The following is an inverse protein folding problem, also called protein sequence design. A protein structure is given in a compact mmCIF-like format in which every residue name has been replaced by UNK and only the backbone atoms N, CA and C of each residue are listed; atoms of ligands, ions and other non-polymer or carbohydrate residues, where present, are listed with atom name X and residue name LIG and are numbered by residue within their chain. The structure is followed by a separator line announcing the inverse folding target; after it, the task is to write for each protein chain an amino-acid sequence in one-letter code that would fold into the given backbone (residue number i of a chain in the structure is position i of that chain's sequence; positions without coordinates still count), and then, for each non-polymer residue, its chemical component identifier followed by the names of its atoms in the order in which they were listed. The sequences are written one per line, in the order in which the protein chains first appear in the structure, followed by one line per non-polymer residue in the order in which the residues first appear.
data_IF_740295357763
#
_entry.id   IF_740295357763
#
_cell.length_a   1.000
_cell.length_b   1.000
_cell.length_c   1.000
_cell.angle_alpha   90.00
_cell.angle_beta   90.00
_cell.angle_gamma   90.00
#
_symmetry.space_group_name_H-M   'P 1'
#
loop_
_entity.id
_entity.type
_entity.pdbx_description
1 polymer ?
#
# COMPACT_ATOMS: atom_id res chain seq x y z
N UNK A 1 13.51 13.24 1.83
CA UNK A 1 13.20 12.99 0.24
C UNK A 1 12.93 11.60 -0.57
N UNK A 2 10.93 12.13 -0.17
CA UNK A 2 10.34 11.15 -1.27
C UNK A 2 10.65 11.32 -2.80
N UNK A 3 11.41 9.84 -3.74
CA UNK A 3 11.59 9.80 -4.82
C UNK A 3 10.43 9.46 -5.43
N UNK A 4 9.62 11.42 -6.28
CA UNK A 4 8.86 11.66 -7.41
C UNK A 4 9.11 11.35 -8.26
N UNK A 5 7.83 9.97 -8.89
CA UNK A 5 7.78 9.21 -9.59
C UNK A 5 8.33 7.94 -10.14
N UNK A 6 8.02 8.10 -11.18
CA UNK A 6 8.38 6.19 -11.86
C UNK A 6 9.80 5.82 -11.76
N UNK A 7 9.87 4.35 -11.55
CA UNK A 7 11.15 3.49 -11.96
C UNK A 7 11.00 2.96 -13.39
N UNK A 8 11.11 3.27 -14.75
CA UNK A 8 11.10 2.98 -16.07
C UNK A 8 11.72 1.96 -16.16
N UNK A 9 11.26 0.72 -16.86
CA UNK A 9 11.64 0.17 -18.04
C UNK A 9 11.31 -0.13 -19.09
N UNK A 10 11.85 0.36 -20.00
CA UNK A 10 11.62 0.14 -21.57
C UNK A 10 12.01 -1.30 -21.90
N UNK A 11 11.33 -1.85 -22.57
CA UNK A 11 11.79 -3.20 -23.52
C UNK A 11 11.73 -2.87 -25.16
N UNK A 12 12.84 -3.35 -25.22
CA UNK A 12 12.91 -2.64 -26.75
C UNK A 12 12.54 -3.66 -27.91
N UNK A 13 12.31 -3.51 -29.21
CA UNK A 13 11.47 -4.45 -29.86
C UNK A 13 12.85 -5.32 -30.81
N UNK A 14 13.79 -4.15 -31.09
CA UNK A 14 15.06 -4.70 -31.44
C UNK A 14 16.13 -4.30 -30.95
N UNK A 15 17.54 -4.79 -31.69
CA UNK A 15 18.36 -4.24 -31.41
C UNK A 15 18.65 -2.48 -31.80
N UNK A 16 18.45 -2.17 -32.71
CA UNK A 16 18.47 -0.98 -33.18
C UNK A 16 17.89 0.52 -32.30
N UNK A 17 16.57 -0.38 -32.32
CA UNK A 17 15.83 0.78 -31.13
C UNK A 17 16.28 0.15 -29.65
N UNK A 18 16.55 -0.15 -29.31
CA UNK A 18 17.45 -0.55 -27.82
C UNK A 18 18.49 0.68 -27.96
N UNK A 19 19.37 -0.06 -28.99
CA UNK A 19 20.70 1.19 -29.21
C UNK A 19 20.12 2.78 -28.83
N UNK A 20 19.41 2.86 -29.53
CA UNK A 20 18.26 4.27 -29.88
C UNK A 20 18.06 4.78 -28.23
N UNK A 21 16.99 3.88 -27.98
CA UNK A 21 16.72 4.49 -26.52
C UNK A 21 17.81 4.43 -25.60
N UNK A 22 18.66 4.02 -25.38
CA UNK A 22 19.93 4.19 -24.72
C UNK A 22 21.30 5.09 -25.04
N UNK A 23 21.15 5.32 -26.11
CA UNK A 23 21.56 6.92 -26.38
C UNK A 23 20.48 8.19 -25.62
N UNK A 24 19.03 8.36 -26.00
CA UNK A 24 18.17 8.71 -25.43
C UNK A 24 18.52 8.81 -24.27
N UNK A 25 17.82 7.76 -23.10
CA UNK A 25 18.00 7.74 -21.36
C UNK A 25 19.40 8.58 -20.85
N UNK A 26 20.68 7.95 -21.79
CA UNK A 26 21.81 8.75 -21.82
C UNK A 26 22.16 10.54 -21.58
N UNK A 27 21.71 10.96 -22.88
CA UNK A 27 21.53 12.27 -23.44
C UNK A 27 20.57 12.79 -22.16
N UNK A 28 19.42 12.18 -21.98
CA UNK A 28 18.41 13.00 -21.07
C UNK A 28 18.92 12.82 -19.44
N UNK A 29 19.98 12.03 -19.20
CA UNK A 29 20.32 12.38 -17.92
C UNK A 29 19.80 11.00 -17.15
N UNK A 30 18.84 10.46 -17.22
CA UNK A 30 17.40 9.74 -16.50
C UNK A 30 18.45 8.52 -16.29
N UNK A 31 19.69 7.94 -16.52
CA UNK A 31 19.84 6.61 -16.48
C UNK A 31 19.44 6.47 -14.85
N UNK A 32 19.77 4.62 -14.59
CA UNK A 32 19.28 4.44 -13.20
C UNK A 32 18.26 4.18 -12.79
N UNK A 33 17.45 5.72 -13.01
CA UNK A 33 15.58 5.95 -12.80
C UNK A 33 15.32 5.10 -14.59
N UNK A 34 15.75 5.51 -15.13
CA UNK A 34 15.32 4.64 -16.64
C UNK A 34 15.92 3.70 -16.92
N UNK A 35 15.81 2.89 -17.36
CA UNK A 35 16.95 1.50 -18.36
C UNK A 35 16.11 0.50 -19.38
N UNK A 36 16.50 0.66 -20.42
CA UNK A 36 16.33 -0.33 -21.68
C UNK A 36 16.96 -1.87 -21.36
N UNK A 37 16.25 -2.49 -22.06
CA UNK A 37 16.68 -4.28 -22.32
C UNK A 37 15.83 -4.29 -23.41
N UNK A 38 16.25 -5.56 -24.37
CA UNK A 38 15.59 -6.78 -25.30
C UNK A 38 14.08 -6.86 -24.63
N UNK A 39 13.25 -6.98 -25.63
CA UNK A 39 11.63 -7.25 -25.24
C UNK A 39 11.66 -9.11 -25.70
N UNK A 40 11.06 -9.84 -25.33
CA UNK A 40 11.38 -11.00 -25.32
C UNK A 40 9.48 -11.63 -25.97
N UNK A 41 10.07 -12.07 -27.15
CA UNK A 41 8.56 -11.95 -27.83
C UNK A 41 7.30 -12.75 -27.46
N UNK A 42 7.40 -13.36 -26.47
CA UNK A 42 6.46 -14.48 -25.94
C UNK A 42 6.29 -14.10 -24.18
N UNK A 43 7.00 -12.96 -23.55
CA UNK A 43 6.99 -13.63 -22.19
C UNK A 43 7.48 -12.29 -21.80
N UNK A 44 7.22 -11.28 -20.84
CA UNK A 44 7.29 -10.43 -20.03
C UNK A 44 8.40 -10.90 -18.80
N UNK A 45 9.92 -10.33 -18.85
CA UNK A 45 10.77 -10.78 -17.66
C UNK A 45 10.31 -10.70 -16.44
N UNK A 46 9.04 -10.38 -15.96
CA UNK A 46 8.97 -9.93 -14.78
C UNK A 46 7.95 -11.31 -14.04
N UNK A 47 8.11 -11.22 -12.54
CA UNK A 47 7.46 -12.01 -12.04
C UNK A 47 5.47 -11.66 -11.88
N UNK A 48 4.83 -12.15 -11.41
CA UNK A 48 3.50 -12.05 -11.60
C UNK A 48 3.23 -10.71 -10.49
N UNK A 49 2.37 -10.05 -10.72
CA UNK A 49 1.91 -8.61 -10.23
C UNK A 49 3.15 -8.00 -9.48
N UNK A 50 3.87 -7.60 -10.26
CA UNK A 50 5.45 -6.73 -9.98
C UNK A 50 4.72 -5.18 -10.70
N UNK A 51 4.11 -4.66 -11.92
CA UNK A 51 4.57 -3.57 -12.40
C UNK A 51 3.08 -3.00 -11.93
N UNK A 52 3.47 -1.54 -11.77
CA UNK A 52 2.05 -0.88 -11.50
C UNK A 52 1.44 -0.29 -12.97
N UNK A 53 2.10 0.02 -13.68
CA UNK A 53 1.86 0.42 -14.88
C UNK A 53 2.59 0.02 -15.85
N UNK A 54 2.04 -0.29 -17.39
CA UNK A 54 2.11 -1.08 -18.96
C UNK A 54 1.71 -0.12 -19.43
N UNK A 55 3.16 0.54 -20.41
CA UNK A 55 2.34 1.55 -21.61
C UNK A 55 2.65 0.37 -22.93
N UNK A 56 1.88 0.09 -23.73
CA UNK A 56 1.61 -0.40 -25.14
C UNK A 56 1.51 1.03 -26.31
N UNK A 57 2.43 1.15 -27.14
CA UNK A 57 2.52 2.51 -27.78
C UNK A 57 1.99 1.83 -29.60
N UNK A 58 1.79 -0.22 -29.10
CA UNK A 58 1.12 -0.34 -30.63
C UNK A 58 0.54 -2.05 -29.70
N UNK A 59 -0.43 -2.17 -29.35
CA UNK A 59 -0.77 -3.23 -29.27
C UNK A 59 -1.13 -4.31 -30.42
N UNK A 60 -1.71 -3.79 -31.38
CA UNK A 60 -1.84 -5.03 -32.28
C UNK A 60 -0.54 -5.40 -33.00
N UNK A 61 0.44 -4.99 -32.83
CA UNK A 61 2.06 -5.66 -33.52
C UNK A 61 2.03 -6.57 -32.48
N UNK A 62 2.21 -5.83 -31.34
CA UNK A 62 3.01 -6.78 -30.10
C UNK A 62 1.91 -8.03 -30.28
N UNK A 63 0.80 -8.33 -30.20
CA UNK A 63 -0.26 -9.18 -30.57
C UNK A 63 0.21 -10.27 -31.01
N UNK A 64 0.15 -9.48 -32.40
CA UNK A 64 0.57 -10.31 -33.82
C UNK A 64 2.18 -11.03 -33.85
N UNK A 65 3.08 -10.37 -32.76
CA UNK A 65 4.27 -10.96 -32.56
C UNK A 65 4.18 -11.99 -31.63
N UNK A 66 2.86 -12.28 -31.19
CA UNK A 66 3.09 -13.48 -30.41
C UNK A 66 3.14 -13.25 -28.82
N UNK A 67 3.03 -12.15 -27.92
CA UNK A 67 3.19 -11.51 -26.91
C UNK A 67 1.29 -12.00 -26.39
N UNK A 68 0.88 -12.86 -25.48
CA UNK A 68 -0.30 -12.83 -25.21
C UNK A 68 -1.00 -11.67 -24.44
N UNK A 69 -2.08 -11.49 -24.76
CA UNK A 69 -2.75 -10.07 -23.44
C UNK A 69 -2.75 -10.49 -22.09
N UNK A 70 -2.89 -11.95 -21.70
CA UNK A 70 -2.77 -12.13 -20.58
C UNK A 70 -1.95 -12.42 -19.80
N UNK A 71 -0.74 -11.88 -20.82
CA UNK A 71 1.00 -12.05 -20.34
C UNK A 71 0.81 -10.72 -19.53
N UNK A 72 0.62 -9.46 -20.25
CA UNK A 72 0.58 -7.73 -19.82
C UNK A 72 -0.34 -8.00 -18.29
N UNK A 73 -1.36 -8.47 -18.42
CA UNK A 73 -2.05 -8.32 -17.03
C UNK A 73 -1.56 -9.53 -16.09
N UNK A 74 -0.92 -10.88 -16.63
CA UNK A 74 -0.13 -11.47 -15.30
C UNK A 74 0.78 -10.53 -14.45
N UNK A 75 1.84 -9.89 -15.02
CA UNK A 75 2.87 -9.29 -14.44
C UNK A 75 2.09 -7.58 -14.29
N UNK A 76 1.14 -6.95 -14.29
CA UNK A 76 0.23 -6.05 -13.53
C UNK A 76 0.15 -6.48 -12.00
N UNK A 77 0.14 -5.25 -11.08
CA UNK A 77 -0.09 -5.81 -9.75
C UNK A 77 -1.60 -5.89 -9.66
N UNK A 78 -2.32 -6.52 -8.93
CA UNK A 78 -3.78 -6.00 -8.54
C UNK A 78 -3.93 -4.33 -8.35
N UNK A 79 -4.96 -3.81 -8.88
CA UNK A 79 -5.45 -2.07 -9.00
C UNK A 79 -4.34 -1.44 -10.13
N UNK A 80 -3.47 -2.37 -10.82
CA UNK A 80 -2.64 -2.04 -11.88
C UNK A 80 -2.87 -1.58 -13.01
N UNK A 81 -2.73 -0.47 -13.72
CA UNK A 81 -3.12 0.03 -15.25
C UNK A 81 -1.74 -0.29 -16.75
N UNK A 82 -3.35 -0.59 -17.25
CA UNK A 82 -2.60 -1.02 -18.81
C UNK A 82 -2.92 0.20 -19.38
N UNK A 83 -1.77 1.18 -19.86
CA UNK A 83 -2.51 2.04 -21.38
C UNK A 83 -1.72 1.38 -22.45
N UNK A 84 -2.43 1.23 -23.34
CA UNK A 84 -3.24 0.00 -24.58
C UNK A 84 -3.36 1.62 -25.62
N UNK A 85 -2.01 1.52 -26.49
CA UNK A 85 -3.00 1.67 -28.09
C UNK A 85 -3.60 0.77 -29.15
N UNK A 86 -4.32 0.97 -29.06
CA UNK A 86 -5.06 -0.03 -29.69
C UNK A 86 -5.42 0.16 -31.01
N UNK A 87 -5.38 1.32 -31.81
CA UNK A 87 -5.81 1.69 -33.21
C UNK A 87 -7.24 1.95 -33.15
N UNK A 88 -7.24 2.45 -34.03
CA UNK A 88 -9.04 3.11 -34.37
C UNK A 88 -9.62 1.60 -34.96
N UNK A 89 -9.31 0.52 -35.28
CA UNK A 89 -9.99 -0.34 -36.10
C UNK A 89 -10.35 -1.21 -34.86
N UNK A 90 -9.71 -1.24 -33.76
CA UNK A 90 -9.77 -2.29 -32.52
C UNK A 90 -10.41 -1.63 -31.48
N UNK A 91 -10.66 -0.73 -31.56
CA UNK A 91 -11.19 0.36 -29.92
C UNK A 91 -12.50 -0.18 -29.85
N UNK A 92 -13.50 -0.46 -30.81
CA UNK A 92 -14.56 -1.19 -30.29
C UNK A 92 -15.05 -2.84 -30.18
N UNK A 93 -14.06 -3.77 -30.35
CA UNK A 93 -13.53 -4.71 -29.97
C UNK A 93 -12.86 -5.26 -29.14
N UNK A 94 -11.69 -4.20 -28.50
CA UNK A 94 -10.97 -4.47 -27.10
C UNK A 94 -11.65 -5.34 -26.40
N UNK A 95 -12.87 -4.64 -26.26
CA UNK A 95 -13.64 -5.10 -24.86
C UNK A 95 -14.06 -6.23 -24.26
N UNK A 96 -14.06 -7.64 -25.45
CA UNK A 96 -13.99 -8.99 -25.62
C UNK A 96 -12.96 -9.44 -25.33
N UNK A 97 -11.97 -8.73 -26.05
CA UNK A 97 -10.67 -9.36 -25.90
C UNK A 97 -9.95 -8.90 -23.99
N UNK A 98 -10.26 -8.18 -23.38
CA UNK A 98 -10.34 -8.05 -22.51
C UNK A 98 -10.88 -8.86 -21.31
N UNK A 99 -12.44 -9.08 -21.37
CA UNK A 99 -12.81 -9.32 -20.65
C UNK A 99 -12.60 -11.21 -21.10
N UNK A 100 -12.16 -11.90 -21.96
CA UNK A 100 -11.98 -13.02 -22.22
C UNK A 100 -10.19 -13.17 -21.31
N UNK A 101 -9.37 -12.07 -21.20
CA UNK A 101 -9.03 -11.92 -19.89
C UNK A 101 -8.98 -11.76 -18.56
N UNK A 102 -9.83 -11.60 -18.25
CA UNK A 102 -10.88 -11.40 -17.03
C UNK A 102 -10.32 -9.77 -16.67
N UNK A 103 -10.71 -8.89 -17.49
CA UNK A 103 -10.23 -7.27 -17.48
C UNK A 103 -11.81 -6.58 -17.57
N UNK A 104 -12.63 -6.52 -17.01
CA UNK A 104 -13.58 -5.68 -16.89
C UNK A 104 -13.56 -3.94 -16.90
N UNK A 105 -12.59 -3.78 -15.81
CA UNK A 105 -12.22 -2.06 -15.51
C UNK A 105 -11.79 -1.76 -16.68
N UNK A 106 -12.00 -1.35 -17.70
CA UNK A 106 -11.51 -0.31 -19.02
C UNK A 106 -11.98 0.88 -18.89
N UNK A 107 -11.38 1.74 -19.75
CA UNK A 107 -12.57 3.33 -20.67
C UNK A 107 -11.25 3.81 -21.47
N UNK A 108 -11.61 4.52 -22.41
CA UNK A 108 -11.14 5.37 -23.44
C UNK A 108 -10.67 6.38 -22.71
N UNK A 109 -9.39 7.03 -22.34
CA UNK A 109 -8.96 8.26 -22.48
C UNK A 109 -7.95 9.34 -23.60
N UNK A 110 -7.81 10.31 -23.09
CA UNK A 110 -7.45 11.29 -24.43
C UNK A 110 -5.83 11.63 -23.25
N UNK A 111 -4.68 11.16 -24.46
CA UNK A 111 -3.46 11.57 -23.47
C UNK A 111 -2.71 11.89 -25.06
N UNK A 112 -1.26 12.64 -24.85
CA UNK A 112 -0.79 13.48 -25.70
C UNK A 112 -0.23 11.77 -26.51
N UNK A 113 -0.19 11.99 -28.06
CA UNK A 113 -0.20 11.44 -29.22
C UNK A 113 -1.86 10.33 -29.53
N UNK A 114 -3.02 10.59 -28.57
CA UNK A 114 -4.00 9.91 -28.91
C UNK A 114 -4.94 9.51 -28.25
N UNK A 115 -6.39 8.94 -28.61
CA UNK A 115 -7.03 7.91 -27.51
C UNK A 115 -6.34 6.77 -27.28
N UNK A 116 -6.17 6.10 -25.78
CA UNK A 116 -5.49 5.00 -25.54
C UNK A 116 -6.99 4.33 -24.76
N UNK A 117 -6.58 2.99 -24.54
CA UNK A 117 -7.58 2.13 -23.71
C UNK A 117 -7.09 2.27 -22.19
N UNK A 118 -7.63 2.77 -21.17
CA UNK A 118 -7.02 2.59 -20.32
C UNK A 118 -7.60 1.40 -19.07
N UNK A 119 -6.85 0.05 -18.94
CA UNK A 119 -7.81 -1.19 -18.40
C UNK A 119 -7.18 -1.29 -17.24
N UNK A 120 -7.98 -1.41 -16.57
CA UNK A 120 -7.29 -1.52 -14.72
C UNK A 120 -7.52 -3.13 -14.66
N UNK A 121 -6.76 -3.91 -13.72
CA UNK A 121 -6.49 -5.04 -13.27
C UNK A 121 -7.15 -5.26 -11.98
N UNK A 122 -7.79 -6.15 -11.74
CA UNK A 122 -8.91 -6.12 -10.98
C UNK A 122 -8.14 -6.94 -9.29
N UNK A 123 -8.50 -6.61 -8.61
CA UNK A 123 -7.93 -6.93 -7.49
C UNK A 123 -8.99 -8.26 -6.49
N UNK A 124 -8.36 -9.11 -6.42
CA UNK A 124 -9.19 -10.63 -6.19
C UNK A 124 -9.57 -10.34 -5.01
N UNK A 125 -11.18 -10.63 -4.93
CA UNK A 125 -12.10 -10.63 -3.66
C UNK A 125 -11.46 -11.77 -2.50
N UNK A 126 -10.46 -12.80 -3.12
CA UNK A 126 -10.18 -13.34 -1.86
C UNK A 126 -8.88 -13.06 -1.50
N UNK A 127 -8.03 -12.02 -1.90
CA UNK A 127 -6.73 -11.43 -1.50
C UNK A 127 -6.89 -10.56 -0.29
N UNK A 128 -6.66 -11.55 1.02
CA UNK A 128 -6.94 -10.68 2.28
C UNK A 128 -5.48 -9.23 2.22
N UNK A 129 -5.79 -8.09 3.47
CA UNK A 129 -5.39 -7.34 4.22
C UNK A 129 -4.89 -7.45 5.43
N UNK A 130 -4.42 -6.58 5.84
CA UNK A 130 -3.81 -6.53 7.50
C UNK A 130 -3.52 -5.41 8.18
N UNK A 131 -4.79 -5.00 8.29
CA UNK A 131 -5.21 -3.38 8.35
C UNK A 131 -4.75 -3.12 9.78
N UNK A 132 -4.59 -3.86 10.90
CA UNK A 132 -4.53 -3.93 12.26
C UNK A 132 -2.81 -4.77 12.42
N UNK A 133 -2.67 -4.82 13.67
CA UNK A 133 -1.36 -5.28 14.85
C UNK A 133 -2.26 -6.96 14.90
N UNK A 134 -3.63 -7.07 14.86
CA UNK A 134 -4.47 -8.17 15.33
C UNK A 134 -5.36 -8.92 14.18
N UNK A 135 -4.93 -8.23 12.84
CA UNK A 135 -5.52 -8.13 11.78
C UNK A 135 -7.08 -7.67 11.48
N UNK A 136 -8.20 -7.79 12.62
CA UNK A 136 -9.47 -6.89 12.61
C UNK A 136 -9.63 -6.53 14.32
N UNK A 137 -10.51 -5.86 14.05
CA UNK A 137 -10.93 -5.52 15.55
C UNK A 137 -11.48 -6.54 16.16
N UNK A 138 -11.69 -7.66 15.77
CA UNK A 138 -11.91 -9.10 16.28
C UNK A 138 -10.67 -9.18 17.72
N UNK A 139 -9.58 -9.30 17.27
CA UNK A 139 -8.60 -9.18 18.12
C UNK A 139 -7.90 -11.31 17.39
N UNK A 140 -8.04 -11.21 16.24
CA UNK A 140 -7.98 -12.38 15.73
C UNK A 140 -6.41 -12.31 14.51
N UNK A 141 -5.08 -13.21 15.09
CA UNK A 141 -4.40 -12.81 14.71
C UNK A 141 -4.33 -13.78 12.95
N UNK A 142 -5.48 -14.44 12.42
CA UNK A 142 -5.96 -15.11 11.40
C UNK A 142 -6.23 -14.10 10.24
N UNK A 143 -5.37 -14.32 9.40
CA UNK A 143 -5.22 -14.08 7.76
C UNK A 143 -6.76 -14.61 6.92
N UNK A 144 -8.12 -13.51 6.21
CA UNK A 144 -9.25 -14.14 5.85
C UNK A 144 -8.46 -14.42 4.47
N UNK A 145 -6.98 -14.42 3.68
CA UNK A 145 -6.23 -14.41 2.30
C UNK A 145 -6.50 -16.03 2.09
N UNK A 146 -7.12 -15.85 1.39
CA UNK A 146 -7.22 -17.34 0.43
C UNK A 146 -5.87 -17.82 -0.78
N UNK A 147 -5.24 -16.67 -1.00
CA UNK A 147 -4.33 -17.38 -2.23
C UNK A 147 -3.09 -17.61 -2.20
N UNK A 148 -2.65 -16.97 -0.06
CA UNK A 148 -1.44 -17.20 -0.13
C UNK A 148 -1.26 -19.07 -0.13
N UNK A 149 -0.90 -19.51 -0.74
CA UNK A 149 0.23 -20.74 -0.46
C UNK A 149 1.67 -21.17 0.25
N UNK A 150 1.92 -22.59 0.11
CA UNK A 150 3.21 -22.46 0.48
C UNK A 150 3.84 -21.68 -0.37
N UNK A 151 4.87 -20.94 0.42
CA UNK A 151 6.12 -19.84 -0.52
C UNK A 151 7.18 -20.42 -1.44
N UNK A 152 7.07 -20.04 -2.71
CA UNK A 152 7.73 -20.60 -4.00
C UNK A 152 8.94 -19.88 -3.95
N UNK A 153 8.80 -18.59 -3.80
CA UNK A 153 9.29 -17.61 -4.54
C UNK A 153 9.63 -15.99 -3.34
N UNK A 154 11.09 -15.86 -2.97
CA UNK A 154 11.01 -14.45 -2.88
C UNK A 154 10.06 -13.46 -3.47
N UNK A 155 9.91 -12.39 -3.37
CA UNK A 155 8.71 -11.28 -3.93
C UNK A 155 9.66 -10.10 -4.14
N UNK A 156 10.50 -9.30 -2.70
CA UNK A 156 10.85 -8.54 -2.31
C UNK A 156 11.30 -8.51 -1.07
N UNK A 157 12.76 -7.76 -0.97
CA UNK A 157 13.34 -8.20 0.32
C UNK A 157 13.72 -6.23 0.46
N UNK A 158 13.66 -5.57 1.48
CA UNK A 158 14.18 -4.48 2.06
C UNK A 158 15.58 -4.57 2.60
N UNK A 159 16.60 -3.89 2.21
CA UNK A 159 18.00 -4.02 2.49
C UNK A 159 17.78 -2.94 4.07
N UNK A 160 18.35 -3.74 4.90
CA UNK A 160 18.51 -3.89 6.44
C UNK A 160 19.93 -3.85 6.76
N UNK A 161 20.44 -2.62 6.92
CA UNK A 161 21.61 -2.44 7.91
C UNK A 161 21.37 -2.23 9.19
N UNK A 162 21.24 -3.31 9.99
CA UNK A 162 20.97 -3.00 11.97
C UNK A 162 22.50 -3.80 12.50
N UNK A 163 23.10 -2.99 12.94
CA UNK A 163 23.90 -2.95 13.77
C UNK A 163 23.04 -4.06 15.14
N UNK A 164 23.18 -4.58 15.85
CA UNK A 164 23.11 -5.56 16.98
C UNK A 164 21.35 -4.93 17.76
N UNK A 165 20.42 -5.02 16.57
CA UNK A 165 19.07 -4.46 17.22
C UNK A 165 18.20 -5.24 17.37
N UNK A 166 17.12 -5.27 18.24
CA UNK A 166 15.71 -5.79 18.35
C UNK A 166 15.10 -4.52 17.63
N UNK A 167 13.34 -4.77 17.07
CA UNK A 167 12.50 -3.89 16.79
C UNK A 167 12.50 -2.79 16.15
N UNK A 168 13.88 -2.92 14.42
CA UNK A 168 14.50 -2.43 13.64
C UNK A 168 12.90 -1.64 12.77
N UNK A 169 12.01 -1.94 13.18
CA UNK A 169 10.36 -2.30 12.23
C UNK A 169 9.42 -2.18 13.20
N UNK A 170 8.50 -1.76 13.45
CA UNK A 170 6.99 -1.25 14.13
C UNK A 170 6.14 -1.18 13.25
N UNK A 171 4.64 -0.59 13.47
CA UNK A 171 3.74 -0.45 13.23
C UNK A 171 3.44 -1.32 11.96
N UNK A 172 3.51 -2.46 11.41
CA UNK A 172 3.54 -3.36 10.26
C UNK A 172 1.65 -3.33 10.40
N UNK A 173 1.49 -2.65 9.13
CA UNK A 173 -0.22 -3.20 8.38
C UNK A 173 -0.37 -2.61 6.99
N UNK A 174 -0.75 -3.37 6.46
CA UNK A 174 -1.08 -3.10 4.91
C UNK A 174 -2.48 -3.11 4.95
N UNK A 175 -2.95 -2.09 3.71
CA UNK A 175 -4.38 -2.00 3.29
C UNK A 175 -4.48 -1.53 1.68
N UNK A 176 -5.09 -1.59 0.96
CA UNK A 176 -4.92 -0.89 -0.86
C UNK A 176 -3.78 -1.07 -1.55
N UNK A 177 -3.38 -2.01 -0.97
CA UNK A 177 -2.29 -2.67 -1.68
C UNK A 177 -1.01 -2.14 -1.74
N UNK A 178 -0.83 -1.44 -0.27
CA UNK A 178 0.18 -0.57 0.13
C UNK A 178 0.92 -1.15 1.69
N UNK A 179 2.14 -1.19 1.69
CA UNK A 179 2.60 -1.82 3.02
C UNK A 179 2.99 -0.46 3.65
N UNK A 180 2.69 0.14 5.10
CA UNK A 180 3.25 0.53 6.10
C UNK A 180 3.87 0.07 6.97
N UNK A 181 4.92 0.83 7.45
CA UNK A 181 5.79 0.60 8.50
C UNK A 181 6.71 1.79 9.31
N UNK A 182 7.29 1.70 10.21
CA UNK A 182 7.82 2.61 10.59
C UNK A 182 9.73 2.01 11.14
N UNK A 183 10.78 2.15 10.25
CA UNK A 183 12.07 1.62 10.34
C UNK A 183 12.68 2.59 11.36
N UNK A 184 13.72 2.06 12.06
CA UNK A 184 14.67 2.61 12.53
C UNK A 184 15.99 2.10 11.55
N UNK A 185 16.44 3.76 11.40
CA UNK A 185 17.56 3.80 10.49
C UNK A 185 19.16 4.12 10.88
N UNK A 186 19.84 4.15 10.66
CA UNK A 186 21.42 4.79 11.27
C UNK A 186 21.86 6.02 10.59
N UNK A 187 22.28 6.62 11.21
CA UNK A 187 22.59 7.79 10.12
C UNK A 187 24.14 8.23 10.27
N UNK A 188 24.74 7.53 9.19
CA UNK A 188 26.45 8.24 9.29
C UNK A 188 27.48 7.20 10.13
N UNK A 189 28.50 7.84 10.15
CA UNK A 189 29.56 6.41 10.63
C UNK A 189 29.27 6.84 12.45
N UNK A 190 27.92 6.49 12.71
CA UNK A 190 27.70 6.76 14.17
C UNK A 190 26.49 6.45 14.57
N UNK A 191 26.21 6.44 15.90
CA UNK A 191 24.49 5.41 17.00
C UNK A 191 23.68 6.16 16.68
N UNK A 192 23.70 7.91 15.69
CA UNK A 192 22.66 8.43 15.58
C UNK A 192 21.91 7.99 14.93
N UNK A 193 20.70 7.64 15.88
CA UNK A 193 19.30 7.08 15.12
C UNK A 193 18.17 7.87 14.63
N UNK A 194 18.00 7.68 13.96
CA UNK A 194 16.24 7.71 13.19
C UNK A 194 15.28 6.99 12.74
N UNK A 195 13.87 7.63 12.93
CA UNK A 195 12.91 7.09 13.12
C UNK A 195 12.38 7.18 11.26
N UNK A 196 12.11 6.63 11.16
CA UNK A 196 11.12 6.85 9.30
C UNK A 196 9.76 6.00 9.03
N UNK A 197 8.64 6.93 9.38
CA UNK A 197 7.29 5.79 8.95
C UNK A 197 7.68 5.49 6.83
N UNK A 198 7.72 4.38 6.83
CA UNK A 198 7.41 4.34 5.53
C UNK A 198 6.16 3.75 4.67
N UNK A 199 5.90 3.76 3.31
CA UNK A 199 4.95 3.36 2.38
C UNK A 199 5.66 3.05 1.87
N UNK A 200 5.21 1.54 1.57
CA UNK A 200 5.77 0.84 0.04
C UNK A 200 4.64 0.18 -0.52
N UNK A 201 5.14 -0.16 -2.14
CA UNK A 201 3.90 -1.13 -2.76
C UNK A 201 4.33 -2.21 -1.70
N UNK A 202 2.99 -3.25 -1.91
CA UNK A 202 2.87 -3.98 -0.80
C UNK A 202 3.37 -5.35 -2.19
N UNK A 203 3.07 -4.87 -3.43
CA UNK A 203 3.75 -6.34 -4.64
C UNK A 203 5.06 -6.05 -4.90
N UNK A 204 5.63 -5.03 -4.91
CA UNK A 204 7.01 -4.85 -5.77
C UNK A 204 8.03 -4.28 -4.59
N UNK A 205 7.67 -3.63 -3.37
CA UNK A 205 8.33 -3.41 -2.42
C UNK A 205 9.51 -1.87 -2.60
N UNK A 206 9.25 -1.21 -3.93
CA UNK A 206 9.05 -0.12 -3.73
C UNK A 206 8.62 1.20 -2.67
N UNK A 207 9.53 2.02 -2.54
CA UNK A 207 8.86 3.27 -1.31
C UNK A 207 8.21 4.18 -2.09
N UNK A 208 6.70 4.13 -1.81
CA UNK A 208 5.87 5.27 -2.15
C UNK A 208 6.33 6.24 -1.63
N UNK A 209 6.42 6.66 -0.06
CA UNK A 209 6.83 7.87 0.02
C UNK A 209 7.19 7.14 2.01
N UNK A 210 8.38 8.68 2.22
CA UNK A 210 9.18 8.47 3.44
C UNK A 210 9.00 10.02 4.25
N UNK A 211 8.41 9.50 5.88
CA UNK A 211 8.26 10.29 6.90
C UNK A 211 8.94 10.28 7.78
N UNK A 212 9.75 11.33 7.84
CA UNK A 212 10.62 10.93 9.23
C UNK A 212 10.04 11.34 10.39
N UNK A 213 10.28 10.92 11.61
CA UNK A 213 9.52 10.86 12.84
C UNK A 213 10.60 10.70 13.94
N UNK A 214 9.82 11.22 15.05
CA UNK A 214 10.83 11.20 16.36
C UNK A 214 10.51 10.73 17.52
N UNK A 215 10.01 9.26 16.87
CA UNK A 215 9.86 7.98 17.76
C UNK A 215 9.32 7.15 17.01
N UNK A 216 9.37 5.91 17.92
CA UNK A 216 9.43 4.26 16.82
C UNK A 216 7.59 3.97 17.52
N UNK A 217 6.93 4.33 16.22
CA UNK A 217 5.35 4.45 15.94
C UNK A 217 5.28 3.18 15.84
N UNK A 218 4.37 2.73 16.60
CA UNK A 218 3.64 0.88 16.64
C UNK A 218 4.87 0.25 17.90
N UNK A 219 5.77 1.14 18.31
CA UNK A 219 6.92 0.43 19.15
C UNK A 219 6.71 1.09 20.82
N UNK A 220 7.27 0.20 22.04
CA UNK A 220 7.52 -0.03 23.04
C UNK A 220 5.86 -0.20 23.78
N UNK A 221 4.91 0.18 23.09
CA UNK A 221 3.28 -0.31 24.27
C UNK A 221 2.41 -0.94 23.06
N UNK A 222 2.77 -1.41 21.78
CA UNK A 222 2.36 -1.92 20.74
C UNK A 222 1.77 -1.46 19.57
N UNK A 223 2.33 -2.42 18.68
CA UNK A 223 1.43 -2.08 17.12
C UNK A 223 0.22 -1.94 17.07
N UNK A 224 -0.58 -1.70 18.06
CA UNK A 224 -2.10 -1.79 18.37
C UNK A 224 -2.38 -0.46 17.79
N UNK A 225 -1.78 0.83 17.74
CA UNK A 225 -1.80 1.98 17.60
C UNK A 225 -1.96 2.63 16.33
N UNK A 226 -1.78 1.98 15.09
CA UNK A 226 -1.59 2.10 14.16
C UNK A 226 -2.75 1.45 13.77
N UNK A 227 -3.67 2.32 12.40
CA UNK A 227 -4.56 1.36 11.87
C UNK A 227 -4.48 2.06 10.46
N UNK A 228 -4.67 1.38 8.82
CA UNK A 228 -4.29 1.15 8.14
C UNK A 228 -5.87 0.88 6.83
N UNK A 229 -6.92 1.72 6.04
CA UNK A 229 -7.52 1.64 4.98
C UNK A 229 -6.51 1.89 3.77
N UNK A 230 -7.84 1.37 2.72
CA UNK A 230 -7.42 1.54 1.50
C UNK A 230 -6.32 3.07 1.03
N UNK A 231 -7.18 4.19 1.79
CA UNK A 231 -7.29 5.55 1.29
C UNK A 231 -6.44 6.18 2.92
N UNK A 232 -6.37 5.53 4.00
CA UNK A 232 -6.27 6.44 5.14
C UNK A 232 -4.93 5.88 5.89
N UNK A 233 -4.12 6.48 6.37
CA UNK A 233 -3.25 5.42 7.76
C UNK A 233 -3.78 6.60 9.27
N UNK A 234 -4.05 5.63 10.12
CA UNK A 234 -4.09 6.56 11.81
C UNK A 234 -3.20 6.11 12.12
N UNK A 235 -2.72 7.06 13.03
CA UNK A 235 -1.49 7.16 14.22
C UNK A 235 -1.17 8.28 14.66
N UNK A 236 -0.47 7.97 16.02
CA UNK A 236 0.26 9.60 16.85
C UNK A 236 1.60 9.35 15.99
N UNK A 237 1.72 10.89 15.37
CA UNK A 237 2.98 11.24 14.84
C UNK A 237 4.03 11.48 16.05
N UNK A 238 3.63 11.98 17.07
CA UNK A 238 4.56 12.09 18.50
C UNK A 238 4.12 11.48 19.54
N UNK A 239 4.83 11.04 20.53
CA UNK A 239 4.94 10.19 21.69
C UNK A 239 3.21 10.47 22.48
N UNK A 240 2.95 12.12 22.58
CA UNK A 240 2.01 12.55 23.25
C UNK A 240 1.24 12.99 22.04
N UNK A 241 1.01 13.00 21.01
CA UNK A 241 0.20 13.88 20.05
C UNK A 241 -1.12 13.21 19.86
N UNK A 242 -1.86 13.88 19.46
CA UNK A 242 -3.26 13.51 18.67
C UNK A 242 -3.24 12.39 17.81
N UNK A 243 -3.90 11.25 17.88
CA UNK A 243 -4.33 10.56 16.68
C UNK A 243 -4.35 11.54 15.17
N UNK A 244 -3.84 10.99 14.43
CA UNK A 244 -3.80 11.59 12.91
C UNK A 244 -4.10 10.55 11.46
N UNK A 245 -5.20 10.92 11.12
CA UNK A 245 -4.82 10.25 9.76
C UNK A 245 -4.17 10.98 8.32
N UNK A 246 -3.02 10.13 8.19
CA UNK A 246 -2.15 10.28 6.85
C UNK A 246 -3.00 9.81 5.74
N UNK A 247 -3.19 10.50 4.25
CA UNK A 247 -3.31 10.18 3.57
C UNK A 247 -2.31 9.07 2.64
N UNK A 248 -3.01 7.92 2.63
CA UNK A 248 -2.37 6.69 2.30
C UNK A 248 -1.47 6.74 1.20
N UNK A 249 -1.60 7.02 0.23
CA UNK A 249 -1.15 7.56 -1.23
C UNK A 249 0.17 8.70 -1.08
N UNK A 250 0.06 9.73 0.05
CA UNK A 250 1.11 10.57 -0.26
C UNK A 250 1.62 11.25 1.07
N UNK A 251 1.49 10.34 2.03
CA UNK A 251 1.71 10.48 3.74
C UNK A 251 1.62 11.75 4.25
N UNK A 252 0.34 12.97 3.69
CA UNK A 252 0.19 13.95 3.90
C UNK A 252 -0.65 13.49 5.32
N UNK A 253 -0.79 14.41 6.26
CA UNK A 253 -1.83 14.45 7.24
C UNK A 253 -2.66 15.57 6.67
N UNK A 254 -4.24 14.78 6.69
CA UNK A 254 -5.56 15.30 6.15
C UNK A 254 -6.40 15.44 7.18
N UNK A 255 -6.39 14.85 8.48
CA UNK A 255 -7.19 15.24 9.72
C UNK A 255 -6.01 15.17 10.80
N UNK A 256 -6.55 15.85 11.87
CA UNK A 256 -5.98 16.08 13.28
C UNK A 256 -7.31 15.90 14.41
N UNK A 257 -6.81 14.56 15.06
CA UNK A 257 -8.23 14.26 15.82
C UNK A 257 -7.55 14.79 17.47
N UNK A 258 -8.37 16.20 17.64
CA UNK A 258 -7.87 17.04 18.46
C UNK A 258 -8.55 16.52 19.93
N UNK A 259 -9.84 15.77 20.27
CA UNK A 259 -10.36 14.76 20.72
C UNK A 259 -9.69 13.40 21.32
N UNK A 260 -8.43 12.83 20.40
CA UNK A 260 -8.38 11.94 20.74
C UNK A 260 -7.63 11.81 22.31
N UNK A 261 -7.49 10.71 22.70
CA UNK A 261 -6.25 10.72 23.76
C UNK A 261 -5.20 9.67 22.89
N UNK A 262 -3.90 9.79 24.12
CA UNK A 262 -2.79 8.98 23.57
C UNK A 262 -3.66 7.78 23.51
N UNK A 263 -3.45 6.82 22.49
CA UNK A 263 -4.14 5.20 22.65
C UNK A 263 -2.29 4.35 22.88
N UNK A 264 -3.23 3.23 23.59
CA UNK A 264 -2.68 1.73 23.39
C UNK A 264 -2.86 1.29 22.23
N UNK A 265 -4.17 1.44 21.90
CA UNK A 265 -4.71 0.85 20.57
C UNK A 265 -5.76 1.53 19.85
N UNK A 266 -6.33 1.83 18.83
CA UNK A 266 -7.47 2.09 18.07
C UNK A 266 -7.88 1.21 17.13
N UNK A 267 -9.46 1.18 17.26
CA UNK A 267 -10.24 0.56 16.54
C UNK A 267 -11.26 1.71 15.64
N UNK A 268 -11.26 1.03 14.43
CA UNK A 268 -12.25 1.56 13.26
C UNK A 268 -13.79 0.76 13.46
N UNK A 269 -14.96 1.69 13.50
CA UNK A 269 -16.06 0.71 13.26
C UNK A 269 -17.20 1.91 13.24
N UNK A 270 -17.88 1.46 12.27
CA UNK A 270 -19.38 2.21 12.13
C UNK A 270 -19.17 3.83 11.68
N UNK A 271 -18.09 4.23 11.23
CA UNK A 271 -17.78 5.48 11.11
C UNK A 271 -17.72 6.51 12.39
N UNK A 272 -17.06 5.34 13.58
CA UNK A 272 -16.22 6.18 14.86
C UNK A 272 -14.44 5.39 15.00
N UNK A 273 -13.94 6.37 15.08
CA UNK A 273 -12.73 5.72 16.06
C UNK A 273 -12.69 5.85 17.44
N UNK A 274 -12.50 4.59 18.00
CA UNK A 274 -12.46 4.07 18.89
C UNK A 274 -10.83 3.86 19.37
N UNK A 275 -10.82 4.22 20.49
CA UNK A 275 -9.21 4.08 21.04
C UNK A 275 -9.17 4.06 22.52
N UNK A 276 -8.53 3.11 23.16
CA UNK A 276 -7.98 2.92 24.19
C UNK A 276 -6.82 2.74 24.78
N UNK A 277 -6.30 3.27 25.90
CA UNK A 277 -5.61 2.94 26.87
C UNK A 277 -5.08 2.16 28.50
N UNK A 278 -4.70 2.11 28.73
CA UNK A 278 -4.73 1.04 30.30
C UNK A 278 -5.47 1.70 30.89
N UNK A 279 -5.76 2.92 31.39
CA UNK A 279 -6.59 4.00 32.31
C UNK A 279 -7.96 4.57 31.52
N UNK A 280 -8.02 4.75 30.37
CA UNK A 280 -9.50 5.04 29.31
C UNK A 280 -10.06 4.39 28.48
N UNK A 281 -10.79 4.89 27.87
CA UNK A 281 -11.62 4.39 26.48
C UNK A 281 -12.19 5.92 26.10
N UNK A 282 -12.36 6.08 25.02
CA UNK A 282 -13.07 7.26 24.04
C UNK A 282 -13.65 6.70 22.72
N UNK A 283 -13.98 7.20 22.48
CA UNK A 283 -14.45 6.87 20.97
C UNK A 283 -14.95 8.92 20.55
N UNK A 284 -14.74 8.98 19.07
CA UNK A 284 -14.72 9.96 18.41
C UNK A 284 -15.36 9.79 17.05
N UNK A 285 -16.04 10.61 16.29
CA UNK A 285 -16.79 10.42 15.08
C UNK A 285 -15.47 10.28 14.38
N UNK A 286 -15.23 9.91 12.77
CA UNK A 286 -14.57 9.05 11.98
C UNK A 286 -14.36 10.68 11.30
N UNK A 287 -15.40 10.92 10.71
CA UNK A 287 -15.59 12.29 9.96
C UNK A 287 -15.50 13.46 10.30
N UNK A 288 -15.93 14.23 11.36
CA UNK A 288 -15.93 15.22 11.85
C UNK A 288 -14.77 15.47 13.25
N UNK A 289 -14.47 14.29 13.88
CA UNK A 289 -13.47 14.03 14.83
C UNK A 289 -13.90 14.80 15.96
N UNK A 290 -15.22 15.23 16.03
CA UNK A 290 -16.06 15.22 17.46
C UNK A 290 -16.31 14.08 18.40
N UNK A 291 -16.32 14.42 19.69
CA UNK A 291 -16.55 13.48 21.06
C UNK A 291 -17.78 13.17 20.74
N UNK A 292 -17.62 11.31 20.70
CA UNK A 292 -18.83 10.86 20.67
C UNK A 292 -19.22 10.79 22.13
N UNK A 293 -17.90 9.93 23.32
CA UNK A 293 -18.56 9.26 24.53
C UNK A 293 -17.17 9.45 24.94
N UNK A 294 -17.11 9.57 26.65
CA UNK A 294 -15.30 9.43 27.00
C UNK A 294 -15.76 8.69 28.65
N UNK A 295 -14.53 7.79 28.33
CA UNK A 295 -15.11 6.72 29.82
C UNK A 295 -13.21 7.18 30.42
N UNK A 296 -13.20 7.66 31.58
CA UNK A 296 -11.59 8.10 32.25
C UNK A 296 -11.95 6.91 32.72
N UNK A 297 -12.12 5.90 33.55
CA UNK A 297 -11.81 4.66 34.37
C UNK A 297 -11.52 3.11 34.12
N UNK A 298 -12.29 3.10 32.78
CA UNK A 298 -11.85 1.39 31.99
C UNK A 298 -11.09 2.18 30.65
N UNK A 299 -9.94 1.44 30.82
CA UNK A 299 -9.68 1.27 29.49
C UNK A 299 -8.92 -0.07 29.60
N UNK A 300 -7.80 -0.04 28.69
CA UNK A 300 -7.00 -1.57 28.24
C UNK A 300 -6.95 -1.93 26.61
N UNK A 301 -7.54 -3.55 27.00
CA UNK A 301 -7.40 -3.77 25.65
C UNK A 301 -8.55 -4.21 25.12
N UNK A 302 -9.16 -3.85 23.39
CA UNK A 302 -10.36 -3.71 23.19
C UNK A 302 -10.69 -4.67 22.34
N UNK A 303 -11.67 -5.03 21.90
CA UNK A 303 -12.15 -6.14 21.09
C UNK A 303 -13.30 -5.97 20.62
N UNK A 304 -14.21 -6.22 19.46
CA UNK A 304 -15.18 -5.82 18.72
C UNK A 304 -15.85 -7.07 18.27
N UNK A 305 -16.86 -7.52 18.63
CA UNK A 305 -17.46 -8.28 17.78
C UNK A 305 -19.11 -8.49 17.97
N UNK A 306 -19.69 -8.60 17.00
CA UNK A 306 -21.45 -8.58 17.08
C UNK A 306 -22.21 -7.22 17.17
N UNK A 307 -21.28 -6.01 17.20
CA UNK A 307 -21.48 -4.77 17.60
C UNK A 307 -21.26 -4.27 19.33
N UNK A 308 -20.95 -5.24 19.56
CA UNK A 308 -20.33 -5.12 21.16
C UNK A 308 -18.97 -4.64 21.31
N UNK A 309 -18.88 -3.37 22.12
CA UNK A 309 -17.41 -3.64 22.22
C UNK A 309 -17.17 -3.76 23.68
N UNK A 310 -15.99 -4.89 24.02
CA UNK A 310 -15.22 -4.93 25.28
C UNK A 310 -14.27 -4.81 25.29
N UNK A 311 -13.93 -3.74 26.81
CA UNK A 311 -12.96 -3.58 27.32
C UNK A 311 -12.31 -3.86 28.05
N UNK A 312 -11.22 -4.23 28.81
CA UNK A 312 -10.96 -5.15 29.58
C UNK A 312 -9.37 -4.96 29.95
N UNK A 313 -9.07 -4.60 31.39
CA UNK A 313 -7.79 -4.52 32.02
C UNK A 313 -7.54 -5.52 33.09
N UNK A 314 -6.52 -5.70 33.69
CA UNK A 314 -6.26 -7.04 34.76
C UNK A 314 -6.96 -6.66 36.10
N UNK A 315 -8.02 -5.97 35.85
CA UNK A 315 -8.51 -5.39 37.50
C UNK A 315 -10.30 -4.80 37.10
N UNK A 316 -10.33 -4.47 35.59
CA UNK A 316 -11.69 -4.37 35.14
C UNK A 316 -12.19 -4.49 33.77
N UNK A 317 -12.82 -5.08 33.49
CA UNK A 317 -13.84 -5.42 32.81
C UNK A 317 -15.13 -4.40 32.63
N UNK A 318 -15.30 -4.44 31.15
CA UNK A 318 -16.93 -3.94 30.80
C UNK A 318 -17.22 -4.16 29.91
N UNK A 319 -18.48 -4.59 29.33
CA UNK A 319 -19.36 -4.77 27.52
C UNK A 319 -19.96 -3.22 27.96
N UNK A 320 -19.59 -3.10 26.45
CA UNK A 320 -20.69 -1.58 26.09
C UNK A 320 -21.14 -2.04 24.68
N UNK A 321 -22.44 -1.85 24.66
CA UNK A 321 -22.87 -1.72 22.99
C UNK A 321 -22.63 -0.78 22.79
N UNK A 322 -22.43 -0.31 21.59
CA UNK A 322 -22.46 1.12 20.42
C UNK A 322 -23.29 1.22 19.74
N UNK A 323 -24.52 1.17 20.15
CA UNK A 323 -25.33 1.96 19.85
C UNK A 323 -26.28 3.04 19.78
#
# INVERSE_FOLDING_TARGET
MGRRGFLVRVLARNAASLQRVRADIGAAGVYGRVSAGPAAPKRLPYADNLVNLIVVADLPDLLARGLPLAEIFRVLTPNGVALLDVGDAERKSIGAKLAAVGIESFKTVALDGGAWVRAVKPRPAEMGEWPYFSHGPDGNFVSKDLLVGPARSLRWRDAVWAKHTVNIFTGWVSAGGRMFHCVRRLAGHGHRVRYVLVARDAYNGLPIWERPVSWPIGGKYGDRNVVATADRLYLPLEPKGPIVALDAATGRTVQTYTHSIRPDQIMLADGKMLMSNWRQSRAIDLASGEKLWDNATVGGSMALADGQLLFGNAYRNRLVSLD
#
